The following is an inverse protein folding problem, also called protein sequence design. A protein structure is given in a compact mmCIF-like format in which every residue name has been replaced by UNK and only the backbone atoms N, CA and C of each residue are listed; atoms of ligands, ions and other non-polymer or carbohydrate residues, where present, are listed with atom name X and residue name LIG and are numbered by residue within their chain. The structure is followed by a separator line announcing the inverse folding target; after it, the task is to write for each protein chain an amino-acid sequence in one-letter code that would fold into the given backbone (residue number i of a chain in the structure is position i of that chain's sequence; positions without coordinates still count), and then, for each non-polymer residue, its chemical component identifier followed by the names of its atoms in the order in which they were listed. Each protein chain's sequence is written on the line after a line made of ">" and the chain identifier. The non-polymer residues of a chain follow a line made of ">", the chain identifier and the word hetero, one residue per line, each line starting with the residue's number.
data_IF_408107737480
#
_entry.id   IF_408107737480
#
_cell.length_a   1.000
_cell.length_b   1.000
_cell.length_c   1.000
_cell.angle_alpha   90.00
_cell.angle_beta   90.00
_cell.angle_gamma   90.00
#
_symmetry.space_group_name_H-M   'P 1'
#
loop_
_entity.id
_entity.type
_entity.pdbx_description
1 polymer ?
#
# COMPACT_ATOMS: atom_id res chain seq x y z
N UNK A 1 10.02 6.65 12.64
CA UNK A 1 10.89 5.92 13.64
C UNK A 1 9.06 5.70 14.80
N UNK A 2 8.32 5.05 14.66
CA UNK A 2 7.65 4.63 16.18
C UNK A 2 8.07 4.59 17.49
N UNK A 3 8.35 5.51 18.11
CA UNK A 3 8.79 5.02 19.88
C UNK A 3 8.07 4.65 20.62
N UNK A 4 7.98 3.27 20.05
CA UNK A 4 7.19 2.75 21.56
C UNK A 4 7.40 1.40 21.38
N UNK A 5 7.69 0.52 22.40
CA UNK A 5 8.01 -1.19 22.73
C UNK A 5 6.79 -1.93 21.45
N UNK A 6 5.87 -1.22 20.63
CA UNK A 6 4.75 -1.91 20.21
C UNK A 6 5.39 -2.24 18.35
N UNK A 7 5.43 -2.50 17.78
CA UNK A 7 5.55 -2.85 16.66
C UNK A 7 4.22 -2.27 15.91
N UNK A 8 4.19 -1.35 14.82
CA UNK A 8 3.13 -1.09 14.15
C UNK A 8 3.72 -1.28 12.90
N UNK A 9 2.60 -1.59 12.11
CA UNK A 9 3.17 -1.74 10.60
C UNK A 9 1.95 -0.92 9.72
N UNK A 10 2.79 -0.40 9.09
CA UNK A 10 2.35 0.60 7.60
C UNK A 10 2.17 -0.77 6.52
N UNK A 11 0.83 -0.77 5.92
CA UNK A 11 0.56 -1.89 4.62
C UNK A 11 0.34 -0.69 3.41
N UNK A 12 -0.20 0.75 3.68
CA UNK A 12 -0.10 1.82 2.45
C UNK A 12 0.29 3.03 3.13
N UNK A 13 0.52 4.18 2.12
CA UNK A 13 1.14 5.27 2.89
C UNK A 13 2.37 5.49 1.96
N UNK A 14 2.66 6.86 1.90
CA UNK A 14 4.33 7.54 1.63
C UNK A 14 5.69 6.61 1.83
N UNK A 15 5.37 5.63 2.93
CA UNK A 15 6.87 4.86 3.38
C UNK A 15 6.76 3.01 2.12
N UNK A 16 5.08 3.10 2.11
CA UNK A 16 4.90 1.93 0.99
C UNK A 16 4.75 2.13 -0.34
N UNK A 17 4.53 3.22 -0.78
CA UNK A 17 4.15 3.83 -2.40
C UNK A 17 5.39 3.96 -2.92
N UNK A 18 6.16 3.46 -2.72
CA UNK A 18 7.71 3.32 -3.74
C UNK A 18 8.08 1.96 -4.66
N UNK A 19 6.86 1.13 -4.55
CA UNK A 19 6.34 -0.01 -5.46
C UNK A 19 6.57 0.60 -7.38
N UNK A 20 7.69 -0.14 -7.78
CA UNK A 20 7.26 -0.12 -9.12
C UNK A 20 6.36 -0.21 -9.44
N UNK A 21 5.50 1.01 -10.68
CA UNK A 21 4.35 0.76 -11.41
C UNK A 21 3.89 -0.47 -11.70
N UNK A 22 2.88 -1.25 -11.22
CA UNK A 22 2.73 -3.20 -11.34
C UNK A 22 3.15 -3.02 -13.36
N UNK A 23 2.53 -2.40 -14.05
CA UNK A 23 3.26 -2.65 -15.54
C UNK A 23 5.09 -2.81 -15.45
N UNK A 24 5.54 -1.94 -15.06
CA UNK A 24 6.85 -2.47 -15.10
C UNK A 24 7.74 -3.23 -14.44
N UNK A 25 6.72 -3.80 -12.63
CA UNK A 25 7.16 -4.91 -12.03
C UNK A 25 6.64 -6.16 -13.38
N UNK A 26 5.48 -6.16 -13.81
CA UNK A 26 5.29 -7.44 -14.80
C UNK A 26 5.98 -7.68 -15.97
N UNK A 27 6.65 -6.40 -16.41
CA UNK A 27 7.61 -6.80 -17.21
C UNK A 27 9.27 -6.85 -16.89
N UNK A 28 9.66 -6.80 -15.59
CA UNK A 28 10.56 -7.13 -15.02
C UNK A 28 10.81 -8.59 -14.29
N UNK A 29 9.75 -9.37 -14.43
CA UNK A 29 9.01 -10.56 -13.09
C UNK A 29 10.65 -11.39 -12.74
N UNK A 30 11.28 -11.31 -13.99
CA UNK A 30 12.25 -12.50 -14.06
C UNK A 30 13.54 -11.78 -13.06
N UNK A 31 14.20 -10.69 -13.48
CA UNK A 31 15.24 -9.86 -12.59
C UNK A 31 14.78 -9.10 -11.42
N UNK A 32 13.16 -8.82 -11.18
CA UNK A 32 12.91 -8.51 -9.47
C UNK A 32 12.35 -9.70 -8.87
N UNK A 33 12.84 -11.10 -9.22
CA UNK A 33 12.20 -12.58 -8.29
C UNK A 33 13.24 -12.63 -7.15
N UNK A 34 14.61 -12.50 -7.42
CA UNK A 34 15.86 -12.10 -6.70
C UNK A 34 15.61 -10.98 -5.36
N UNK A 35 14.92 -9.89 -5.49
CA UNK A 35 14.91 -8.58 -5.06
C UNK A 35 14.12 -8.72 -3.77
N UNK A 36 14.79 -8.62 -2.69
CA UNK A 36 14.11 -8.78 -1.22
C UNK A 36 12.52 -7.86 -1.20
N UNK A 37 12.90 -6.63 -1.63
CA UNK A 37 11.72 -5.91 -1.10
C UNK A 37 10.60 -6.46 -2.33
N UNK A 38 10.85 -7.03 -3.43
CA UNK A 38 9.85 -7.32 -4.07
C UNK A 38 9.15 -8.59 -3.66
N UNK A 39 10.01 -9.77 -2.71
CA UNK A 39 9.12 -10.55 -2.30
C UNK A 39 8.18 -10.24 -0.91
N UNK A 40 8.60 -9.26 -0.57
CA UNK A 40 8.44 -9.02 0.73
C UNK A 40 7.39 -7.68 0.52
N UNK A 41 6.52 -7.98 -1.03
CA UNK A 41 5.81 -6.40 -1.09
C UNK A 41 4.36 -7.26 -0.77
N UNK A 42 3.66 -6.14 -0.14
CA UNK A 42 2.16 -6.77 0.36
C UNK A 42 1.30 -5.99 -0.85
N UNK A 43 0.45 -6.49 -1.56
CA UNK A 43 -0.37 -6.35 -2.57
C UNK A 43 -1.73 -6.27 -2.17
N UNK A 44 -2.29 -5.32 -1.70
CA UNK A 44 -3.60 -4.55 -1.57
C UNK A 44 -4.91 -5.02 -2.71
N UNK A 45 -5.88 -5.47 -2.59
CA UNK A 45 -6.83 -5.22 -2.82
C UNK A 45 -7.52 -3.80 -3.60
N UNK A 46 -7.49 -3.13 -2.65
CA UNK A 46 -7.74 -1.54 -2.52
C UNK A 46 -6.73 -0.76 -2.15
N UNK A 47 -6.47 -0.05 -3.14
CA UNK A 47 -5.08 0.71 -3.17
C UNK A 47 -5.86 2.69 -3.28
N UNK A 48 -5.70 3.12 -1.82
CA UNK A 48 -6.76 4.13 -1.84
C UNK A 48 -5.14 5.54 -2.01
N UNK A 49 -5.29 5.96 -3.11
CA UNK A 49 -4.32 7.24 -3.24
C UNK A 49 -5.17 8.57 -3.75
N UNK A 50 -4.81 9.61 -3.19
CA UNK A 50 -5.02 10.44 -3.56
C UNK A 50 -3.78 11.57 -4.15
N UNK A 51 -4.66 12.31 -5.07
CA UNK A 51 -3.08 12.93 -5.90
C UNK A 51 -2.28 14.35 -4.48
N UNK A 52 -3.39 14.99 -3.40
CA UNK A 52 -3.38 15.88 -2.75
C UNK A 52 -3.68 15.16 -1.49
N UNK A 53 -5.00 14.57 -0.87
CA UNK A 53 -5.45 14.38 0.82
C UNK A 53 -6.92 13.69 0.07
N UNK A 54 -7.21 13.04 1.07
CA UNK A 54 -9.03 12.56 1.07
C UNK A 54 -8.71 13.71 2.24
N UNK A 55 -10.31 14.21 2.09
CA UNK A 55 -10.43 14.90 3.45
C UNK A 55 -11.29 14.19 4.70
N UNK A 56 -12.08 13.22 3.84
CA UNK A 56 -12.54 12.39 4.91
C UNK A 56 -13.15 10.52 4.69
N UNK A 57 -12.65 9.59 5.68
CA UNK A 57 -12.76 8.21 4.83
C UNK A 57 -13.91 7.70 6.06
N UNK A 58 -14.89 6.94 5.45
CA UNK A 58 -15.62 6.33 6.66
C UNK A 58 -16.12 4.72 5.39
N UNK A 59 -16.07 3.93 6.57
CA UNK A 59 -16.95 2.78 6.02
C UNK A 59 -18.50 2.55 6.68
N UNK A 60 -18.73 1.41 5.34
CA UNK A 60 -20.00 1.03 5.86
C UNK A 60 -20.19 0.22 7.21
N UNK A 61 -21.84 0.39 8.10
CA UNK A 61 -21.71 -0.20 8.69
C UNK A 61 -21.78 -1.71 8.65
N UNK A 62 -21.81 -2.46 7.29
CA UNK A 62 -21.12 -3.96 7.27
C UNK A 62 -20.10 -3.95 7.20
N UNK A 63 -18.98 -3.01 7.16
CA UNK A 63 -17.74 -3.09 6.89
C UNK A 63 -17.17 -3.62 5.66
N UNK A 64 -18.18 -3.58 4.06
CA UNK A 64 -17.94 -4.21 3.07
C UNK A 64 -17.39 -2.88 2.11
N UNK A 65 -17.74 -1.65 2.48
CA UNK A 65 -17.42 -0.55 1.46
C UNK A 65 -16.55 0.37 2.46
N UNK A 66 -16.14 1.16 1.42
CA UNK A 66 -15.48 2.29 2.10
C UNK A 66 -15.39 3.46 0.95
N UNK A 67 -15.85 4.68 1.58
CA UNK A 67 -15.73 5.71 0.62
C UNK A 67 -14.95 7.00 1.71
N UNK A 68 -14.22 7.73 0.34
CA UNK A 68 -13.62 8.73 0.16
C UNK A 68 -13.66 9.60 -0.26
N UNK A 69 -13.57 11.42 -0.05
CA UNK A 69 -13.56 12.05 -0.90
C UNK A 69 -12.92 13.54 -0.27
#
# INVERSE_FOLDING_TARGET
>A
TYSGDISVYQVSGANVSRALPDWIAKKRKRSLKRDLEYQNRIELIQDFEFSEASNRIKVSPDGQYAMAT
#
